data_IF_822089193563
#
_entry.id   IF_822089193563
#
_cell.length_a   1.000
_cell.length_b   1.000
_cell.length_c   1.000
_cell.angle_alpha   90.00
_cell.angle_beta   90.00
_cell.angle_gamma   90.00
#
_symmetry.space_group_name_H-M   'P 1'
#
loop_
_entity.id
_entity.type
_entity.pdbx_description
1 polymer ?
#
# COMPACT_ATOMS: atom_id res chain seq x y z
N UNK A 1 -29.68 -21.45 -9.31
CA UNK A 1 -28.79 -21.38 -7.97
C UNK A 1 -27.49 -20.61 -8.43
N UNK A 2 -27.89 -18.90 -8.43
CA UNK A 2 -26.64 -18.39 -8.92
C UNK A 2 -25.83 -18.11 -7.35
N UNK A 3 -24.66 -18.90 -7.58
CA UNK A 3 -23.23 -18.49 -6.51
C UNK A 3 -23.02 -16.98 -6.73
N UNK A 4 -23.67 -16.12 -6.22
CA UNK A 4 -23.11 -14.40 -6.10
C UNK A 4 -21.65 -14.76 -6.16
N UNK A 5 -21.06 -13.81 -7.31
CA UNK A 5 -19.82 -13.51 -7.00
C UNK A 5 -19.47 -12.33 -5.91
N UNK A 6 -19.49 -12.20 -5.05
CA UNK A 6 -19.44 -11.32 -3.70
C UNK A 6 -17.94 -11.42 -4.11
N UNK A 7 -17.78 -9.77 -4.24
CA UNK A 7 -16.64 -8.95 -4.08
C UNK A 7 -15.55 -8.97 -3.35
N UNK A 8 -14.29 -9.25 -3.59
CA UNK A 8 -13.39 -9.49 -2.86
C UNK A 8 -12.86 -8.71 -1.56
N UNK A 9 -13.49 -7.37 -1.34
CA UNK A 9 -13.68 -6.48 -0.43
C UNK A 9 -14.53 -5.16 -1.11
N UNK A 10 -15.10 -5.12 0.49
CA UNK A 10 -16.25 -4.06 0.19
C UNK A 10 -15.57 -2.89 0.61
N UNK A 11 -14.51 -2.65 0.27
CA UNK A 11 -14.01 -1.70 0.34
C UNK A 11 -12.32 -1.39 -0.89
N UNK A 12 -12.54 -1.21 -2.01
CA UNK A 12 -11.17 -1.45 -2.93
C UNK A 12 -10.62 0.10 -2.45
N UNK A 13 -10.66 0.94 -2.05
CA UNK A 13 -9.89 2.02 -0.77
C UNK A 13 -8.42 1.30 -0.23
N UNK A 14 -9.05 0.52 0.37
CA UNK A 14 -7.90 -0.41 1.31
C UNK A 14 -6.86 -0.97 0.43
N UNK A 15 -7.03 -1.59 -0.80
CA UNK A 15 -6.07 -2.37 -1.37
C UNK A 15 -5.56 -1.52 -2.05
N UNK A 16 -5.24 -0.09 -2.21
CA UNK A 16 -4.37 0.59 -3.02
C UNK A 16 -3.13 1.57 -2.60
N UNK A 17 -2.27 1.58 -3.50
CA UNK A 17 -1.12 1.78 -3.42
C UNK A 17 -1.07 3.37 -3.16
N UNK A 18 -0.82 3.70 -1.91
CA UNK A 18 -0.29 5.30 -1.15
C UNK A 18 1.10 5.79 -1.18
N UNK A 19 1.84 4.75 -2.07
CA UNK A 19 3.20 5.09 -2.08
C UNK A 19 3.82 4.89 -3.69
N UNK A 20 4.84 6.19 -4.20
CA UNK A 20 4.87 5.45 -5.25
C UNK A 20 5.91 4.61 -5.12
N UNK A 21 6.72 4.70 -4.39
CA UNK A 21 7.87 3.56 -4.06
C UNK A 21 7.14 1.79 -4.16
N UNK A 22 5.88 2.05 -3.79
CA UNK A 22 5.60 0.60 -3.65
C UNK A 22 4.88 0.35 -4.98
N UNK A 23 4.49 0.93 -5.48
CA UNK A 23 3.61 1.17 -7.20
C UNK A 23 5.20 0.87 -7.74
N UNK A 24 5.78 1.28 -7.47
CA UNK A 24 7.22 1.31 -9.12
C UNK A 24 7.86 -0.51 -8.72
N UNK A 25 7.82 -1.00 -7.27
CA UNK A 25 8.06 -2.53 -6.65
C UNK A 25 6.80 -3.35 -7.53
N UNK A 26 5.96 -2.99 -8.03
CA UNK A 26 4.96 -3.95 -8.62
C UNK A 26 4.05 -4.49 -7.13
N UNK A 27 3.61 -3.33 -6.15
CA UNK A 27 3.23 -3.66 -4.61
C UNK A 27 3.95 -4.18 -3.54
N UNK A 28 5.16 -4.54 -3.70
CA UNK A 28 6.12 -4.93 -2.63
C UNK A 28 6.97 -4.35 -2.08
N UNK A 29 7.55 -4.56 -0.92
CA UNK A 29 8.05 -3.48 0.06
C UNK A 29 7.16 -3.02 1.55
N UNK A 30 7.02 -4.32 1.53
CA UNK A 30 6.04 -4.06 3.42
C UNK A 30 7.26 -3.50 4.38
N UNK A 31 8.29 -4.27 3.86
CA UNK A 31 9.43 -3.85 4.80
C UNK A 31 10.17 -2.51 4.71
N UNK A 32 9.51 -1.68 3.57
CA UNK A 32 10.28 -0.61 3.17
C UNK A 32 9.76 0.24 3.80
N UNK A 33 10.48 0.91 4.90
CA UNK A 33 9.82 2.15 5.65
C UNK A 33 9.49 3.39 4.88
N UNK A 34 7.97 3.76 4.56
CA UNK A 34 7.56 4.97 4.17
C UNK A 34 6.46 5.38 5.67
N UNK A 35 6.38 6.90 5.69
CA UNK A 35 5.00 6.89 6.43
C UNK A 35 3.58 6.88 5.40
N UNK A 36 3.72 7.01 4.34
CA UNK A 36 2.26 7.16 3.55
C UNK A 36 1.58 5.48 3.25
N UNK A 37 2.42 4.33 3.47
CA UNK A 37 2.19 2.83 3.62
C UNK A 37 1.47 2.36 4.77
N UNK A 38 0.38 2.45 4.26
CA UNK A 38 -0.62 2.31 5.45
C UNK A 38 -0.57 0.59 5.64
N UNK A 39 -0.51 -0.41 4.51
CA UNK A 39 -0.41 -1.41 4.61
C UNK A 39 1.24 -2.00 4.52
N UNK A 40 2.23 -1.00 5.24
CA UNK A 40 3.63 -1.65 5.13
C UNK A 40 3.57 -2.14 7.10
N UNK A 41 4.45 -2.94 7.26
CA UNK A 41 4.57 -3.88 8.56
C UNK A 41 4.74 -2.57 10.14
N UNK A 42 4.23 -2.95 10.45
CA UNK A 42 3.85 -1.48 11.47
C UNK A 42 5.23 -1.83 12.26
N UNK A 43 5.88 -2.69 12.51
CA UNK A 43 7.35 -2.64 13.04
C UNK A 43 8.44 -2.07 12.12
N UNK A 44 8.15 -1.55 11.25
CA UNK A 44 9.52 -0.72 10.34
C UNK A 44 8.90 1.01 10.49
N UNK A 45 10.00 1.45 10.36
CA UNK A 45 10.31 3.22 10.50
C UNK A 45 11.52 3.42 9.68
N UNK A 46 11.46 4.49 9.03
CA UNK A 46 12.50 5.44 8.06
C UNK A 46 12.84 6.51 8.45
N UNK A 47 12.82 6.75 9.98
CA UNK A 47 13.38 8.26 10.90
C UNK A 47 12.01 9.36 10.79
N UNK A 48 12.31 10.71 10.58
CA UNK A 48 11.53 11.52 10.34
C UNK A 48 11.53 11.87 9.18
N UNK A 49 10.49 11.67 9.02
CA UNK A 49 10.29 11.88 7.06
C UNK A 49 8.57 12.14 6.98
N UNK A 50 8.76 13.71 6.39
CA UNK A 50 7.30 14.04 6.05
C UNK A 50 7.08 13.56 4.35
N UNK A 51 5.82 12.81 4.10
CA UNK A 51 5.73 12.70 2.36
C UNK A 51 4.62 12.77 2.49
N UNK A 52 4.33 13.11 1.36
CA UNK A 52 3.08 13.26 0.03
C UNK A 52 2.71 12.62 -1.06
N UNK A 53 2.11 12.15 -1.72
CA UNK A 53 2.21 11.54 -2.76
C UNK A 53 0.88 11.59 -3.46
N UNK A 54 0.43 11.46 -4.75
CA UNK A 54 -0.57 11.74 -5.84
C UNK A 54 -0.20 10.46 -6.35
N UNK A 55 -1.34 9.22 -6.43
CA UNK A 55 -1.40 8.36 -7.67
C UNK A 55 -2.65 8.77 -8.51
N UNK A 56 -2.33 8.75 -9.69
CA UNK A 56 -3.85 8.38 -10.78
C UNK A 56 -3.75 6.88 -11.18
N UNK A 57 -5.30 6.42 -11.11
CA UNK A 57 -5.67 5.49 -11.86
C UNK A 57 -6.33 5.34 -12.90
N UNK A 58 -6.70 4.39 -13.94
CA UNK A 58 -7.83 4.46 -14.86
C UNK A 58 -8.94 5.04 -14.19
N UNK A 59 -9.86 5.46 -15.36
CA UNK A 59 -11.24 5.97 -15.05
C UNK A 59 -11.09 6.82 -14.38
N UNK A 60 -10.16 8.07 -13.99
CA UNK A 60 -10.19 9.33 -13.26
C UNK A 60 -10.07 9.17 -12.02
N UNK A 61 -10.18 7.65 -11.53
CA UNK A 61 -9.39 7.35 -10.13
C UNK A 61 -8.20 8.25 -9.25
N UNK A 62 -8.56 9.00 -8.32
CA UNK A 62 -7.00 9.29 -7.56
C UNK A 62 -7.09 9.53 -6.38
N UNK A 63 -5.53 8.93 -6.09
CA UNK A 63 -5.34 8.71 -4.59
C UNK A 63 -4.37 9.95 -3.96
N UNK A 64 -4.30 10.76 -3.14
CA UNK A 64 -3.77 11.90 -2.12
C UNK A 64 -3.62 11.10 -1.09
N UNK A 65 -2.34 11.04 -0.69
CA UNK A 65 -1.49 10.35 0.57
C UNK A 65 -0.84 11.69 1.41
N UNK A 66 -0.79 11.48 2.36
CA UNK A 66 0.30 12.66 3.47
C UNK A 66 0.67 11.81 4.47
N UNK A 67 1.69 11.55 4.80
CA UNK A 67 1.87 11.12 6.09
C UNK A 67 3.15 11.65 7.14
N UNK A 68 3.66 11.39 8.04
CA UNK A 68 4.83 11.98 9.01
C UNK A 68 5.44 10.56 9.83
N UNK A 69 6.12 10.61 9.92
CA UNK A 69 6.87 9.19 10.81
C UNK A 69 7.88 10.35 11.41
N UNK A 70 8.46 9.91 12.80
CA UNK A 70 8.94 10.62 13.99
C UNK A 70 9.65 9.26 14.79
N UNK A 71 10.42 9.82 15.37
CA UNK A 71 11.67 8.99 16.32
C UNK A 71 11.15 9.39 17.77
N UNK A 72 10.62 8.37 18.49
CA UNK A 72 10.58 9.13 20.16
C UNK A 72 12.24 8.50 20.71
N UNK A 73 12.49 8.67 22.11
CA UNK A 73 13.43 8.53 23.13
C UNK A 73 13.26 6.57 23.09
N UNK A 74 14.87 6.17 22.90
CA UNK A 74 15.03 4.79 22.94
C UNK A 74 14.71 4.26 21.79
N UNK A 75 14.75 4.52 20.82
CA UNK A 75 14.76 4.23 19.11
C UNK A 75 13.05 3.51 19.11
N UNK A 76 12.34 4.20 19.73
CA UNK A 76 10.70 3.65 19.73
C UNK A 76 10.49 4.90 18.14
N UNK A 77 9.65 4.52 17.36
CA UNK A 77 9.03 5.77 16.95
C UNK A 77 7.31 5.60 16.64
N UNK A 78 7.04 6.63 15.84
CA UNK A 78 5.49 6.59 15.71
C UNK A 78 5.32 7.11 14.02
N UNK A 79 3.92 6.95 13.37
CA UNK A 79 3.82 7.03 11.90
C UNK A 79 2.26 7.59 12.20
N UNK A 80 1.82 8.67 11.41
CA UNK A 80 0.66 8.77 11.23
C UNK A 80 0.36 9.09 9.80
N UNK A 81 -0.35 9.08 8.82
CA UNK A 81 -0.92 9.10 7.40
C UNK A 81 -1.96 9.50 7.40
N UNK A 82 -2.87 10.03 6.26
CA UNK A 82 -4.28 10.45 6.15
C UNK A 82 -3.79 9.68 4.39
N UNK A 83 -5.11 8.74 3.90
CA UNK A 83 -4.94 8.56 2.76
C UNK A 83 -6.34 8.62 2.24
N UNK A 84 -6.60 9.57 1.22
CA UNK A 84 -7.67 9.35 0.25
C UNK A 84 -7.71 9.22 -1.04
N UNK A 85 -8.84 8.33 -1.40
CA UNK A 85 -8.94 8.42 -2.57
C UNK A 85 -10.48 9.03 -2.92
N UNK A 86 -10.15 9.38 -4.08
CA UNK A 86 -11.52 9.58 -4.70
C UNK A 86 -11.87 9.08 -6.36
N UNK A 87 -13.28 8.27 -6.69
CA UNK A 87 -13.33 7.98 -7.49
C UNK A 87 -13.83 8.58 -8.27
N UNK A 88 -13.91 9.73 -8.24
CA UNK A 88 -14.94 10.86 -9.06
C UNK A 88 -15.95 11.18 -8.66
N UNK A 89 -16.85 11.86 -10.05
CA UNK A 89 -18.36 12.53 -9.64
C UNK A 89 -19.34 11.51 -10.61
N UNK A 90 -20.36 11.12 -9.83
CA UNK A 90 -21.23 9.95 -10.92
C UNK A 90 -22.69 10.71 -11.00
N UNK A 91 -22.69 10.46 -11.96
CA UNK A 91 -24.07 11.50 -12.12
C UNK A 91 -25.72 9.78 -11.94
N UNK A 92 -26.28 10.50 -11.47
CA UNK A 92 -27.35 9.61 -10.47
C UNK A 92 -28.72 10.12 -11.53
N UNK A 93 -29.55 8.17 -11.22
CA UNK A 93 -30.78 7.96 -11.95
C UNK A 93 -31.64 7.52 -11.20
N UNK A 94 -32.91 7.63 -11.02
CA UNK A 94 -34.29 7.33 -10.40
C UNK A 94 -34.49 5.98 -10.58
N UNK A 95 -35.47 4.81 -10.49
CA UNK A 95 -35.80 3.71 -11.36
C UNK A 95 -36.47 4.11 -12.65
N UNK A 96 -36.88 4.91 -12.84
CA UNK A 96 -37.44 5.32 -14.03
C UNK A 96 -36.14 5.90 -15.34
N UNK A 97 -34.91 6.27 -14.79
CA UNK A 97 -33.86 6.32 -15.71
C UNK A 97 -33.75 8.10 -15.81
N UNK A 98 -34.52 8.91 -14.84
CA UNK A 98 -34.62 10.23 -14.90
C UNK A 98 -33.70 10.55 -13.91
N UNK A 99 -32.07 11.50 -14.40
CA UNK A 99 -31.54 12.17 -14.17
C UNK A 99 -31.45 12.63 -12.72
N UNK A 100 -31.28 12.64 -11.23
CA UNK A 100 -31.19 12.90 -10.11
C UNK A 100 -30.58 13.96 -9.46
N UNK A 101 -29.15 13.88 -10.53
CA UNK A 101 -27.71 15.24 -10.16
C UNK A 101 -26.75 14.20 -9.95
N UNK A 102 -25.69 15.10 -9.38
CA UNK A 102 -24.93 14.18 -9.54
C UNK A 102 -24.27 14.13 -8.16
N UNK A 103 -23.33 12.98 -7.76
CA UNK A 103 -22.71 12.38 -6.35
C UNK A 103 -21.45 11.97 -6.54
N UNK A 104 -20.65 12.22 -5.42
CA UNK A 104 -19.07 11.91 -5.19
C UNK A 104 -19.21 10.76 -4.57
N UNK A 105 -17.69 10.17 -4.88
CA UNK A 105 -17.59 8.72 -4.06
C UNK A 105 -16.09 9.02 -3.59
N UNK A 106 -15.90 8.80 -2.28
CA UNK A 106 -14.57 8.93 -1.80
C UNK A 106 -14.60 7.54 -0.59
N UNK A 107 -13.25 7.40 -0.28
CA UNK A 107 -12.55 6.44 0.81
C UNK A 107 -11.31 7.15 1.75
N UNK A 108 -11.52 7.58 2.56
CA UNK A 108 -10.67 8.10 3.52
C UNK A 108 -10.04 7.36 4.68
N UNK A 109 -9.17 6.59 4.41
CA UNK A 109 -8.12 6.11 5.76
C UNK A 109 -7.17 6.78 6.51
N UNK A 110 -7.31 6.98 8.18
CA UNK A 110 -6.22 7.84 9.29
C UNK A 110 -5.86 6.63 9.36
N UNK A 111 -4.52 6.21 9.50
CA UNK A 111 -3.89 5.57 10.33
C UNK A 111 -3.08 6.17 11.61
N UNK A 112 -2.59 5.74 12.74
CA UNK A 112 -1.64 6.21 13.82
C UNK A 112 -1.06 4.71 13.77
N UNK A 113 0.43 4.61 13.99
CA UNK A 113 0.85 3.32 14.73
C UNK A 113 1.93 3.79 15.08
N UNK A 114 2.53 2.60 16.02
CA UNK A 114 3.81 2.95 17.17
C UNK A 114 4.32 1.93 17.39
N UNK A 115 5.88 1.43 17.16
CA UNK A 115 6.55 0.73 17.09
C UNK A 115 8.08 0.93 17.81
N UNK A 116 8.34 -0.47 18.71
CA UNK A 116 9.30 -0.55 19.52
C UNK A 116 10.18 -1.37 19.29
N UNK A 117 11.52 -0.89 19.25
CA UNK A 117 12.94 -1.80 19.31
C UNK A 117 13.00 -2.38 20.63
N UNK A 118 13.24 -3.46 20.58
CA UNK A 118 13.92 -4.29 21.76
C UNK A 118 15.26 -4.44 22.09
N UNK A 119 15.80 -3.91 23.11
CA UNK A 119 16.79 -3.38 23.17
C UNK A 119 18.29 -4.82 23.01
N UNK A 120 17.58 -6.18 23.67
CA UNK A 120 18.39 -7.20 23.62
C UNK A 120 19.08 -7.75 22.83
N UNK A 121 17.67 -7.35 21.51
CA UNK A 121 17.43 -8.48 20.36
C UNK A 121 17.12 -8.02 19.24
N UNK A 122 17.54 -8.06 18.26
CA UNK A 122 17.68 -7.50 16.75
C UNK A 122 15.73 -7.48 15.94
N UNK A 123 14.87 -7.46 17.22
CA UNK A 123 13.67 -7.10 17.33
C UNK A 123 12.94 -6.21 17.26
N UNK A 124 11.76 -6.31 16.54
CA UNK A 124 11.37 -4.23 16.18
C UNK A 124 9.18 -5.14 16.20
N UNK A 125 8.37 -5.10 17.20
CA UNK A 125 7.25 -4.71 17.48
C UNK A 125 6.79 -4.01 17.08
N UNK A 126 5.70 -3.28 16.41
CA UNK A 126 4.48 -2.70 15.99
C UNK A 126 3.15 -3.14 16.12
N UNK A 127 2.57 -1.97 16.11
CA UNK A 127 1.17 -1.81 16.19
C UNK A 127 0.50 -0.43 15.71
N UNK A 128 -0.60 -0.79 14.45
CA UNK A 128 -1.36 0.44 13.84
C UNK A 128 -2.59 0.39 14.31
N UNK A 129 -3.31 1.32 14.51
CA UNK A 129 -4.92 1.71 14.15
C UNK A 129 -5.30 2.05 13.30
N UNK A 130 -5.99 1.87 12.18
CA UNK A 130 -6.79 2.74 11.35
C UNK A 130 -8.23 3.39 11.07
N UNK A 131 -8.67 4.45 11.27
CA UNK A 131 -9.70 4.68 10.83
C UNK A 131 -10.20 4.98 9.51
N UNK A 132 -11.41 3.69 8.59
CA UNK A 132 -11.67 4.07 7.72
C UNK A 132 -13.10 5.02 7.52
N UNK A 133 -13.53 5.70 6.39
CA UNK A 133 -14.69 6.23 6.30
C UNK A 133 -14.78 6.25 4.80
N UNK A 134 -15.61 5.93 4.58
CA UNK A 134 -16.40 6.17 3.00
C UNK A 134 -17.54 6.33 2.66
N UNK A 135 -17.60 7.13 1.66
CA UNK A 135 -18.68 8.33 1.16
C UNK A 135 -19.21 7.61 -0.33
N UNK A 136 -20.32 7.21 -0.46
CA UNK A 136 -20.90 6.77 -1.83
C UNK A 136 -22.09 7.32 -1.82
N UNK A 137 -22.44 8.47 -1.99
CA UNK A 137 -23.78 9.54 -2.34
C UNK A 137 -24.34 9.35 -1.08
N UNK A 138 -25.76 8.91 -0.69
CA UNK A 138 -26.36 8.51 0.42
C UNK A 138 -25.74 7.61 1.25
N UNK A 139 -24.61 6.84 1.08
CA UNK A 139 -24.08 5.88 1.78
C UNK A 139 -23.10 6.01 2.49
N UNK A 140 -22.90 5.77 3.59
CA UNK A 140 -21.64 6.33 4.75
C UNK A 140 -21.01 4.90 5.29
N UNK A 141 -19.96 4.58 5.68
CA UNK A 141 -19.16 3.93 5.89
C UNK A 141 -17.88 3.93 6.73
N UNK A 142 -18.10 3.35 8.33
CA UNK A 142 -17.07 3.52 9.17
C UNK A 142 -16.35 2.41 9.66
N UNK A 143 -15.29 2.04 9.46
CA UNK A 143 -14.60 0.97 9.87
C UNK A 143 -13.40 1.45 10.65
N UNK A 144 -13.21 0.77 11.85
CA UNK A 144 -11.94 0.76 12.94
C UNK A 144 -11.69 -0.39 12.67
N UNK A 145 -10.24 -0.69 12.08
CA UNK A 145 -9.58 -1.83 12.58
C UNK A 145 -8.17 -1.39 12.85
N UNK A 146 -7.34 -3.18 13.32
CA UNK A 146 -6.08 -2.71 14.09
C UNK A 146 -5.02 -3.30 13.11
N UNK A 147 -3.94 -3.61 13.54
CA UNK A 147 -3.03 -4.32 12.41
C UNK A 147 -1.77 -4.87 13.64
N UNK A 148 -0.91 -5.26 13.46
CA UNK A 148 -0.46 -5.36 14.25
C UNK A 148 1.32 -6.17 13.32
N UNK A 149 2.60 -5.96 14.09
CA UNK A 149 3.48 -7.02 13.41
C UNK A 149 4.93 -6.78 13.78
N UNK A 150 5.68 -7.60 13.31
CA UNK A 150 7.36 -7.63 13.79
C UNK A 150 8.22 -8.08 12.92
N UNK A 151 9.48 -7.38 13.21
CA UNK A 151 10.76 -7.60 12.39
C UNK A 151 11.83 -7.86 13.03
N UNK A 152 12.72 -8.74 12.68
CA UNK A 152 13.94 -9.31 12.72
C UNK A 152 15.06 -8.72 11.74
N UNK A 153 16.03 -8.03 12.26
CA UNK A 153 16.91 -7.56 11.04
C UNK A 153 18.20 -7.83 11.94
N UNK A 154 19.05 -8.78 10.72
CA UNK A 154 20.30 -9.17 10.67
C UNK A 154 21.17 -8.14 10.43
N UNK A 155 21.76 -7.20 11.13
CA UNK A 155 22.60 -6.18 10.74
C UNK A 155 23.72 -6.66 9.74
N UNK A 156 24.60 -7.22 10.18
CA UNK A 156 26.07 -7.63 9.39
C UNK A 156 25.17 -8.61 7.70
N UNK A 157 24.61 -8.99 7.92
CA UNK A 157 24.24 -9.80 6.74
C UNK A 157 22.69 -8.55 5.92
N UNK A 158 22.74 -7.85 6.18
CA UNK A 158 21.81 -6.50 5.71
C UNK A 158 20.40 -6.73 4.95
N UNK A 159 19.85 -8.15 6.24
CA UNK A 159 18.50 -8.55 5.70
C UNK A 159 17.70 -8.44 7.08
N UNK A 160 16.29 -8.19 6.25
CA UNK A 160 15.46 -8.26 7.34
C UNK A 160 14.18 -9.03 7.13
N UNK A 161 14.00 -10.15 8.12
CA UNK A 161 12.52 -10.56 8.07
C UNK A 161 11.41 -9.72 8.72
N UNK A 162 10.21 -9.62 8.49
CA UNK A 162 8.99 -9.03 9.13
C UNK A 162 7.76 -10.32 8.56
N UNK A 163 6.96 -10.23 9.53
CA UNK A 163 5.22 -10.80 9.97
C UNK A 163 4.97 -9.73 10.34
N UNK A 164 3.41 -9.42 9.35
CA UNK A 164 2.42 -8.75 10.24
C UNK A 164 0.80 -8.90 9.71
N UNK A 165 -0.22 -8.79 10.52
CA UNK A 165 -1.11 -8.87 10.58
C UNK A 165 -2.20 -7.40 10.24
N UNK A 166 -3.04 -7.68 8.89
CA UNK A 166 -3.68 -6.30 8.80
C UNK A 166 -5.15 -6.03 8.78
N UNK A 167 -5.68 -5.24 8.96
CA UNK A 167 -7.05 -5.40 8.98
C UNK A 167 -7.85 -5.92 10.48
N UNK A 168 -7.52 -6.36 11.19
CA UNK A 168 -8.21 -7.15 12.39
C UNK A 168 -9.64 -6.04 12.42
N UNK A 169 -10.68 -6.21 12.40
CA UNK A 169 -11.55 -5.00 12.01
C UNK A 169 -12.15 -5.57 13.74
N UNK A 170 -12.34 -4.01 14.17
CA UNK A 170 -12.92 -4.44 15.97
C UNK A 170 -14.49 -3.71 15.95
N UNK A 171 -14.97 -3.09 14.98
CA UNK A 171 -15.70 -1.83 14.94
C UNK A 171 -16.15 -1.89 13.15
N UNK A 172 -17.49 -2.14 12.96
CA UNK A 172 -17.93 -1.56 11.54
C UNK A 172 -18.96 -0.86 11.98
N UNK A 173 -19.64 0.48 11.34
CA UNK A 173 -20.66 1.11 11.61
C UNK A 173 -21.23 1.45 9.69
N UNK A 174 -22.44 0.68 9.38
CA UNK A 174 -22.94 0.96 7.89
C UNK A 174 -24.65 0.96 8.24
N UNK A 175 -24.93 2.06 7.05
CA UNK A 175 -26.48 1.87 6.96
C UNK A 175 -26.96 1.18 6.01
N UNK A 176 -27.23 -0.13 6.20
CA UNK A 176 -27.83 -1.32 5.62
C UNK A 176 -26.83 -2.55 4.67
N UNK A 177 -25.64 -2.01 4.75
CA UNK A 177 -24.45 -2.73 4.25
C UNK A 177 -23.83 -3.94 5.19
N UNK A 178 -23.76 -4.75 5.15
CA UNK A 178 -22.57 -6.06 5.52
C UNK A 178 -21.28 -5.74 4.94
N UNK A 179 -20.69 -5.29 5.92
CA UNK A 179 -19.00 -5.33 5.46
C UNK A 179 -18.29 -6.39 5.68
N UNK A 180 -17.79 -6.73 4.68
CA UNK A 180 -17.03 -8.15 5.34
C UNK A 180 -15.70 -7.46 4.69
N UNK A 181 -14.45 -7.39 5.95
CA UNK A 181 -13.18 -7.27 6.12
C UNK A 181 -12.24 -8.15 6.37
N UNK A 182 -11.54 -8.66 5.38
CA UNK A 182 -11.32 -9.72 6.38
C UNK A 182 -9.27 -9.75 6.34
N UNK A 183 -9.05 -10.55 7.59
CA UNK A 183 -7.39 -9.90 8.21
C UNK A 183 -6.82 -10.68 6.88
N UNK A 184 -5.24 -10.11 6.99
CA UNK A 184 -4.58 -10.78 5.97
C UNK A 184 -3.23 -10.41 6.72
N UNK A 185 -2.65 -11.82 6.82
CA UNK A 185 -1.39 -12.15 6.93
C UNK A 185 -0.09 -11.81 5.99
N UNK A 186 0.58 -11.30 5.93
CA UNK A 186 1.81 -10.75 5.07
C UNK A 186 3.26 -11.35 6.15
N UNK A 187 3.75 -12.11 5.31
CA UNK A 187 5.12 -12.39 5.23
C UNK A 187 5.99 -11.91 4.73
N UNK A 188 7.17 -11.40 5.02
CA UNK A 188 8.06 -10.48 3.92
C UNK A 188 9.26 -10.60 4.33
N UNK A 189 10.27 -10.40 3.77
CA UNK A 189 12.02 -10.37 3.37
C UNK A 189 12.06 -9.27 2.64
N UNK A 190 13.70 -8.71 2.99
CA UNK A 190 14.34 -8.25 2.35
C UNK A 190 16.12 -8.13 2.31
N UNK A 191 16.92 -7.95 1.67
CA UNK A 191 17.87 -8.33 1.75
C UNK A 191 18.64 -7.13 0.86
N UNK A 192 19.70 -6.68 1.01
CA UNK A 192 20.61 -5.48 0.56
C UNK A 192 21.59 -6.53 -0.04
N UNK A 193 22.20 -6.76 -1.14
CA UNK A 193 23.00 -7.48 -1.38
C UNK A 193 24.69 -6.42 -1.58
N UNK A 194 25.42 -7.12 -0.76
CA UNK A 194 26.89 -6.55 -0.87
C UNK A 194 27.71 -5.96 -1.62
N UNK A 195 27.85 -6.55 -3.15
CA UNK A 195 28.33 -6.63 -4.16
C UNK A 195 27.85 -5.80 -5.25
N UNK A 196 26.36 -5.67 -5.21
CA UNK A 196 26.04 -4.91 -5.95
C UNK A 196 24.91 -3.64 -4.80
N UNK A 197 24.69 -2.81 -5.31
CA UNK A 197 23.63 -1.71 -4.99
C UNK A 197 22.38 -1.89 -4.77
N UNK A 198 22.18 -3.36 -4.77
CA UNK A 198 20.30 -3.17 -5.14
C UNK A 198 19.93 -4.03 -3.80
N UNK A 199 18.68 -3.44 -3.30
CA UNK A 199 18.07 -4.37 -2.49
C UNK A 199 16.39 -4.73 -2.62
N UNK A 200 16.79 -6.42 -2.61
CA UNK A 200 15.41 -7.21 -3.17
C UNK A 200 14.55 -7.03 -1.87
N UNK A 201 13.46 -7.43 -2.60
CA UNK A 201 12.01 -7.14 -1.36
C UNK A 201 11.76 -8.90 -1.80
N UNK A 202 10.86 -9.49 -1.31
CA UNK A 202 9.59 -10.61 -1.59
C UNK A 202 8.66 -10.28 -0.23
N UNK A 203 7.55 -10.11 -0.46
CA UNK A 203 6.13 -10.56 0.04
C UNK A 203 5.27 -11.34 -0.51
N UNK A 204 5.15 -11.89 0.88
CA UNK A 204 3.54 -13.14 0.60
C UNK A 204 2.69 -12.64 1.23
N UNK A 205 1.39 -12.65 0.79
CA UNK A 205 0.02 -11.81 1.37
C UNK A 205 -0.40 -12.88 1.21
N UNK A 206 -1.67 -13.77 2.24
CA UNK A 206 -2.74 -14.44 2.20
C UNK A 206 -4.33 -13.15 1.56
N UNK A 207 -4.75 -13.98 0.77
CA UNK A 207 -6.16 -12.83 0.29
C UNK A 207 -7.15 -14.11 0.76
N UNK A 208 -8.79 -13.49 1.38
CA UNK A 208 -9.42 -13.97 1.82
C UNK A 208 -9.80 -15.54 0.66
N UNK A 209 -9.78 -15.76 -0.36
CA UNK A 209 -9.97 -16.13 -1.68
C UNK A 209 -8.98 -17.86 -1.38
N UNK A 210 -8.02 -18.26 -0.37
CA UNK A 210 -7.07 -19.00 -0.48
C UNK A 210 -6.16 -18.86 -1.61
N UNK A 211 -5.92 -17.17 -2.15
CA UNK A 211 -5.14 -17.07 -3.08
C UNK A 211 -3.97 -16.74 -2.22
N UNK A 212 -2.84 -16.76 -2.37
CA UNK A 212 -1.27 -16.25 -1.85
C UNK A 212 -0.78 -15.51 -3.24
N UNK A 213 -0.74 -14.27 -3.07
CA UNK A 213 -0.12 -13.18 -3.33
C UNK A 213 1.51 -13.17 -2.97
N UNK A 214 1.91 -13.06 -4.50
CA UNK A 214 3.53 -13.08 -4.21
C UNK A 214 4.12 -11.59 -4.88
N UNK A 215 4.54 -11.01 -3.80
CA UNK A 215 4.99 -9.65 -4.69
C UNK A 215 6.31 -9.75 -4.60
N UNK A 216 7.25 -9.42 -5.91
CA UNK A 216 8.74 -9.24 -5.53
C UNK A 216 9.15 -7.62 -6.00
N UNK A 217 9.92 -7.20 -5.69
CA UNK A 217 10.92 -6.31 -6.07
C UNK A 217 12.09 -5.83 -6.06
N UNK A 218 12.68 -4.77 -6.44
CA UNK A 218 13.58 -4.36 -6.39
C UNK A 218 14.43 -2.91 -6.62
N UNK A 219 15.40 -2.48 -5.84
CA UNK A 219 15.54 -1.01 -5.79
C UNK A 219 17.14 -1.02 -6.08
N UNK A 220 17.61 -0.15 -6.76
CA UNK A 220 19.09 -0.19 -7.52
C UNK A 220 19.71 1.33 -7.33
N UNK A 221 20.45 1.60 -7.00
CA UNK A 221 21.02 2.79 -6.18
C UNK A 221 21.91 2.87 -7.52
N UNK A 222 21.73 3.50 -8.48
CA UNK A 222 22.79 3.82 -9.75
C UNK A 222 23.83 4.96 -9.04
N UNK A 223 23.53 5.89 -8.09
CA UNK A 223 24.39 6.63 -7.33
C UNK A 223 23.81 7.24 -5.91
N UNK A 224 24.73 8.41 -5.62
CA UNK A 224 24.07 8.87 -4.21
C UNK A 224 22.42 9.57 -4.33
N UNK A 225 22.03 10.34 -5.61
CA UNK A 225 21.02 10.91 -5.67
C UNK A 225 20.22 9.88 -6.76
N UNK A 226 19.87 9.11 -7.51
CA UNK A 226 19.27 8.44 -8.54
C UNK A 226 19.30 6.60 -8.21
N UNK A 227 18.22 6.37 -7.63
CA UNK A 227 17.58 5.12 -7.31
C UNK A 227 16.41 4.47 -8.99
N UNK A 228 16.32 3.47 -9.17
CA UNK A 228 15.71 2.70 -10.01
C UNK A 228 14.94 1.38 -9.35
N UNK A 229 13.84 1.86 -9.65
CA UNK A 229 12.91 0.18 -9.20
C UNK A 229 11.86 -0.31 -9.91
N UNK A 230 11.85 -1.64 -9.92
CA UNK A 230 11.32 -2.42 -10.15
C UNK A 230 10.44 -3.42 -9.67
N UNK A 231 9.69 -4.16 -10.44
CA UNK A 231 8.58 -5.20 -9.81
C UNK A 231 7.71 -5.63 -10.29
N UNK A 232 6.99 -6.68 -9.62
CA UNK A 232 5.56 -7.67 -10.18
C UNK A 232 5.32 -8.59 -9.24
N UNK A 233 4.32 -8.74 -9.62
CA UNK A 233 3.14 -9.75 -8.55
C UNK A 233 3.07 -11.30 -9.42
N UNK A 234 2.33 -11.90 -9.00
CA UNK A 234 2.12 -13.32 -9.32
C UNK A 234 0.25 -13.05 -9.77
N UNK A 235 -0.39 -11.48 -9.57
CA UNK A 235 -1.65 -11.27 -9.96
C UNK A 235 -1.93 -10.97 -11.62
N UNK A 236 -0.78 -11.13 -12.06
CA UNK A 236 -0.64 -11.00 -13.34
C UNK A 236 -1.44 -11.60 -13.97
N UNK A 237 -1.67 -13.56 -13.45
CA UNK A 237 -1.59 -14.71 -13.95
C UNK A 237 -3.46 -14.82 -13.68
N UNK A 238 -4.45 -13.62 -12.79
CA UNK A 238 -5.14 -14.01 -12.44
C UNK A 238 -6.34 -12.43 -13.49
N UNK A 239 -5.25 -11.69 -13.58
CA UNK A 239 -5.66 -10.68 -14.33
C UNK A 239 -5.75 -10.17 -15.70
N UNK A 240 -4.46 -11.21 -16.29
CA UNK A 240 -4.62 -11.28 -17.90
C UNK A 240 -6.24 -12.12 -18.43
N UNK A 241 -6.33 -10.98 -18.94
CA UNK A 241 -7.91 -11.50 -19.68
C UNK A 241 -8.03 -11.59 -21.09
N UNK A 242 -6.80 -11.13 -21.69
CA UNK A 242 -6.16 -11.16 -23.22
C UNK A 242 -5.22 -12.68 -23.62
N UNK A 243 -4.85 -13.23 -22.52
CA UNK A 243 -3.36 -14.13 -22.57
C UNK A 243 -2.67 -13.99 -23.70
N UNK A 244 -2.57 -12.73 -23.83
CA UNK A 244 -1.08 -12.51 -24.84
C UNK A 244 0.06 -12.55 -24.22
N UNK A 245 1.71 -12.59 -24.94
CA UNK A 245 2.96 -12.66 -24.36
C UNK A 245 3.10 -11.20 -23.26
N UNK A 246 2.62 -10.09 -23.83
CA UNK A 246 3.09 -8.85 -23.62
C UNK A 246 2.28 -8.52 -21.98
N UNK A 247 0.98 -8.50 -22.33
CA UNK A 247 0.40 -8.36 -20.33
C UNK A 247 0.57 -9.62 -19.49
N UNK A 248 0.86 -10.81 -20.08
CA UNK A 248 1.57 -11.97 -19.19
C UNK A 248 3.04 -11.51 -18.78
N UNK A 249 3.78 -11.17 -19.33
CA UNK A 249 5.24 -10.86 -18.51
C UNK A 249 5.04 -9.28 -17.91
N UNK A 250 4.45 -8.14 -18.75
CA UNK A 250 4.57 -6.34 -18.19
C UNK A 250 3.37 -6.17 -17.17
N UNK A 251 2.13 -7.69 -16.93
CA UNK A 251 1.10 -7.05 -16.38
C UNK A 251 0.99 -7.18 -14.78
N UNK A 252 0.82 -6.59 -14.45
CA UNK A 252 0.55 -6.69 -12.43
C UNK A 252 2.57 -5.81 -12.39
N UNK A 253 2.62 -5.35 -13.26
CA UNK A 253 4.62 -5.04 -12.76
C UNK A 253 4.09 -3.65 -12.70
N UNK A 254 5.49 -2.49 -11.82
CA UNK A 254 5.73 -2.00 -11.69
C UNK A 254 6.87 -1.49 -11.68
N UNK A 255 7.50 -0.07 -12.51
CA UNK A 255 8.72 0.44 -12.51
C UNK A 255 8.45 2.17 -12.33
N UNK A 256 10.11 2.50 -11.99
CA UNK A 256 9.86 4.21 -11.52
C UNK A 256 11.23 4.16 -11.02
N UNK A 257 11.89 5.58 -10.54
CA UNK A 257 13.05 6.05 -10.38
C UNK A 257 13.02 6.96 -9.21
N UNK A 258 13.97 7.53 -8.74
CA UNK A 258 13.78 8.12 -6.89
C UNK A 258 14.91 9.13 -7.30
N UNK A 259 14.42 10.36 -7.56
CA UNK A 259 15.78 11.00 -6.90
C UNK A 259 15.63 11.93 -6.28
N UNK A 260 17.27 11.94 -5.09
CA UNK A 260 17.31 12.49 -4.13
C UNK A 260 18.08 13.72 -3.81
N UNK A 261 17.76 14.76 -3.64
CA UNK A 261 19.40 16.04 -3.26
C UNK A 261 18.68 16.74 -2.05
N UNK A 262 19.95 16.52 -1.39
CA UNK A 262 20.18 16.70 0.18
C UNK A 262 18.87 16.06 1.13
N UNK A 263 18.11 16.38 1.40
CA UNK A 263 16.64 16.01 2.34
C UNK A 263 15.30 15.82 1.80
N UNK A 264 15.80 16.02 0.45
CA UNK A 264 14.16 15.67 -0.73
C UNK A 264 14.93 14.63 -1.39
N UNK A 265 13.76 13.43 -1.55
CA UNK A 265 13.14 12.26 -2.18
C UNK A 265 12.43 12.75 -2.88
N UNK A 266 12.38 12.58 -4.51
CA UNK A 266 11.33 13.11 -5.27
C UNK A 266 11.02 11.40 -5.77
N UNK A 267 10.08 10.74 -5.96
CA UNK A 267 9.57 9.80 -7.06
C UNK A 267 8.75 9.65 -7.85
N UNK A 268 8.95 9.14 -8.77
CA UNK A 268 7.75 8.77 -10.10
C UNK A 268 7.80 7.15 -10.34
N UNK A 269 6.48 6.46 -10.63
CA UNK A 269 6.83 5.03 -10.63
C UNK A 269 4.89 5.29 -11.79
N UNK A 270 5.40 3.57 -12.35
CA UNK A 270 4.27 3.51 -13.44
C UNK A 270 4.39 2.14 -12.90
N UNK A 271 2.82 2.10 -12.89
CA UNK A 271 2.30 0.76 -12.74
C UNK A 271 1.28 0.07 -13.46
N UNK A 272 1.45 -0.85 -14.70
CA UNK A 272 0.62 -2.00 -15.63
C UNK A 272 0.22 -2.69 -14.53
N UNK A 273 -1.69 -2.51 -14.99
CA UNK A 273 -2.35 -3.75 -14.60
C UNK A 273 -2.06 -4.93 -15.73
N UNK A 274 -3.20 -6.22 -15.17
CA UNK A 274 -3.32 -7.19 -15.74
C UNK A 274 -3.69 -7.15 -17.25
N UNK A 275 -4.68 -6.06 -17.38
CA UNK A 275 -5.90 -5.57 -18.02
C UNK A 275 -4.78 -4.54 -19.46
N UNK A 276 -3.71 -3.86 -19.39
CA UNK A 276 -3.52 -3.14 -19.94
C UNK A 276 -3.16 -1.66 -19.30
N UNK A 277 -4.56 -1.40 -18.49
CA UNK A 277 -4.33 -0.01 -18.26
C UNK A 277 -3.03 0.48 -17.36
N UNK A 278 -3.13 1.67 -16.96
CA UNK A 278 -1.64 2.11 -16.58
C UNK A 278 -2.18 3.04 -15.45
N UNK A 279 -1.52 3.00 -14.08
CA UNK A 279 -1.35 3.93 -12.93
C UNK A 279 -0.58 4.98 -12.89
N UNK A 280 0.03 6.06 -12.54
CA UNK A 280 1.15 6.87 -12.36
C UNK A 280 0.99 7.34 -10.58
N UNK A 281 2.16 7.22 -10.16
CA UNK A 281 2.33 8.58 -8.84
C UNK A 281 3.68 8.99 -8.92
N UNK A 282 3.44 9.90 -8.28
CA UNK A 282 4.50 10.95 -7.37
C UNK A 282 4.44 10.86 -6.31
N UNK A 283 5.21 11.10 -5.66
CA UNK A 283 5.99 11.08 -4.31
C UNK A 283 7.02 11.76 -3.50
N UNK A 284 7.21 12.86 -2.85
CA UNK A 284 7.93 13.71 -2.32
C UNK A 284 8.26 12.83 -0.90
N UNK A 285 9.11 12.94 -0.36
CA UNK A 285 9.72 12.87 1.07
C UNK A 285 10.32 13.40 1.41
N UNK A 286 10.33 14.30 2.31
CA UNK A 286 11.07 14.89 3.46
C UNK A 286 12.09 15.38 4.94
N UNK A 287 13.36 14.70 4.61
CA UNK A 287 13.88 14.33 6.29
C UNK A 287 13.59 15.60 7.21
N UNK A 288 12.91 15.64 8.21
CA UNK A 288 13.12 16.99 9.13
C UNK A 288 13.60 16.43 10.48
#
# INVERSE_FOLDING_TARGET
FSSGVFSKTSFPGMDIFTSSANISMGGAGYLKPSPLSSNTNPSISGGKVFSASIIKYPAGIASQNIGISFLFKNNNFGKFSINNISYGIFEGYDENLMPTGTYSASDTKISSSYGKRISRFPIRLGAQSSFYFSNYGDYTFNILSFSAGFSFRAKEQKFTIGMSVHNLVTSSSSNDLIVDLHPSLVISGSKKLEHLPLSLFLDLTSEKSSDLAIFIGGEFDINKNLQIRFGSSNRKFNQNIKKDIFSSVIGASGFGFGYKKKDILINYSIYVFGTGALSQGMEINIAI
#
